data_IF_285413982767
#
_entry.id   IF_285413982767
#
_cell.length_a   1.000
_cell.length_b   1.000
_cell.length_c   1.000
_cell.angle_alpha   90.00
_cell.angle_beta   90.00
_cell.angle_gamma   90.00
#
_symmetry.space_group_name_H-M   'P 1'
#
loop_
_entity.id
_entity.type
_entity.pdbx_description
1 polymer ?
#
# COMPACT_ATOMS: atom_id res chain seq x y z
N UNK A 1 29.76 16.06 18.87
CA UNK A 1 31.17 15.84 18.37
C UNK A 1 31.04 15.24 16.69
N UNK A 2 32.43 16.02 16.40
CA UNK A 2 32.75 16.27 15.13
C UNK A 2 32.18 14.69 14.26
N UNK A 3 31.69 15.18 12.67
CA UNK A 3 31.01 14.30 11.84
C UNK A 3 31.42 14.77 10.81
N UNK A 4 31.61 13.51 9.25
CA UNK A 4 31.92 14.08 8.05
C UNK A 4 30.58 13.90 7.74
N UNK A 5 30.91 14.89 6.41
CA UNK A 5 29.30 15.32 5.95
C UNK A 5 28.92 14.00 4.83
N UNK A 6 30.22 12.80 4.46
CA UNK A 6 29.63 11.98 3.59
C UNK A 6 28.47 11.38 5.12
N UNK A 7 28.85 11.16 6.32
CA UNK A 7 28.17 10.44 6.80
C UNK A 7 26.85 10.86 7.67
N UNK A 8 27.23 12.43 7.32
CA UNK A 8 25.45 12.71 7.57
C UNK A 8 24.43 12.45 6.51
N UNK A 9 25.29 12.46 5.22
CA UNK A 9 24.32 12.28 4.29
C UNK A 9 23.73 10.91 4.15
N UNK A 10 24.71 9.40 4.53
CA UNK A 10 23.91 8.23 4.72
C UNK A 10 23.18 8.06 5.70
N UNK A 11 22.87 9.19 6.75
CA UNK A 11 21.56 8.86 7.29
C UNK A 11 20.60 9.00 6.53
N UNK A 12 20.05 10.09 5.40
CA UNK A 12 19.44 10.40 4.86
C UNK A 12 18.74 8.61 3.64
N UNK A 13 20.14 7.99 3.52
CA UNK A 13 19.85 7.01 2.75
C UNK A 13 19.20 5.91 3.74
N UNK A 14 19.67 5.80 4.67
CA UNK A 14 19.17 4.99 5.53
C UNK A 14 17.27 5.06 6.01
N UNK A 15 17.15 6.56 5.71
CA UNK A 15 15.75 7.11 6.14
C UNK A 15 15.09 6.33 4.70
N UNK A 16 15.37 6.79 4.06
CA UNK A 16 14.74 6.49 2.42
C UNK A 16 14.42 5.11 2.37
N UNK A 17 15.84 4.25 2.62
CA UNK A 17 15.84 2.48 2.52
C UNK A 17 14.65 2.03 3.76
N UNK A 18 14.14 2.43 4.61
CA UNK A 18 13.03 2.03 5.53
C UNK A 18 11.85 2.67 4.44
N UNK A 19 11.90 3.88 4.27
CA UNK A 19 10.51 4.50 3.17
C UNK A 19 10.15 3.29 2.11
N UNK A 20 11.58 2.89 1.32
CA UNK A 20 11.24 2.42 0.04
C UNK A 20 10.51 0.80 0.52
N UNK A 21 10.88 0.28 1.86
CA UNK A 21 10.30 -1.29 2.00
C UNK A 21 8.90 -1.03 3.09
N UNK A 22 8.60 0.58 3.30
CA UNK A 22 7.17 0.28 3.71
C UNK A 22 6.29 0.42 2.77
N UNK A 23 7.09 1.69 1.48
CA UNK A 23 6.04 1.23 0.63
C UNK A 23 5.63 -0.13 -0.27
N UNK A 24 7.00 -0.82 -0.18
CA UNK A 24 6.87 -2.45 -1.22
C UNK A 24 5.92 -3.27 -0.52
N UNK A 25 5.74 -2.86 1.06
CA UNK A 25 5.39 -3.79 2.26
C UNK A 25 3.65 -3.28 2.11
N UNK A 26 3.59 -1.92 2.36
CA UNK A 26 1.69 -1.29 1.92
C UNK A 26 1.56 -1.84 0.54
N UNK A 27 2.30 -1.72 -0.61
CA UNK A 27 1.94 -2.43 -1.80
C UNK A 27 1.32 -3.75 -2.20
N UNK A 28 2.10 -4.80 -1.21
CA UNK A 28 1.79 -6.05 -1.01
C UNK A 28 0.52 -6.53 -0.63
N UNK A 29 -0.09 -5.46 0.36
CA UNK A 29 -1.14 -5.98 1.62
C UNK A 29 -2.58 -5.20 0.70
N UNK A 30 -2.06 -4.05 0.01
CA UNK A 30 -3.88 -3.31 -0.56
C UNK A 30 -3.64 -3.80 -1.52
N UNK A 31 -2.51 -4.89 -2.27
CA UNK A 31 -3.30 -4.99 -3.76
C UNK A 31 -4.32 -6.24 -3.79
N UNK A 32 -5.35 -6.36 -3.09
CA UNK A 32 -6.43 -6.58 -2.99
C UNK A 32 -7.96 -6.36 -4.12
N UNK A 33 -8.17 -7.43 -4.96
CA UNK A 33 -9.30 -6.86 -5.82
C UNK A 33 -10.81 -6.72 -5.05
N UNK A 34 -11.10 -5.31 -5.22
CA UNK A 34 -12.43 -5.53 -4.45
C UNK A 34 -13.86 -5.76 -5.52
N UNK A 35 -13.48 -5.71 -7.05
CA UNK A 35 -14.20 -5.77 -7.75
C UNK A 35 -15.18 -6.99 -8.16
N UNK A 36 -16.49 -6.98 -8.03
CA UNK A 36 -17.44 -8.15 -7.80
C UNK A 36 -18.27 -8.18 -6.53
N UNK A 37 -17.43 -7.34 -5.89
CA UNK A 37 -18.47 -6.90 -4.10
C UNK A 37 -19.76 -6.19 -4.39
N UNK A 38 -20.24 -5.44 -5.40
CA UNK A 38 -21.09 -4.80 -5.85
C UNK A 38 -21.49 -3.94 -4.93
N UNK A 39 -22.81 -3.51 -4.42
CA UNK A 39 -22.91 -2.68 -3.23
C UNK A 39 -22.63 -2.92 -1.90
N UNK A 40 -22.66 -4.14 -1.68
CA UNK A 40 -22.22 -4.70 -0.18
C UNK A 40 -22.26 -6.29 -0.05
N UNK A 41 -23.48 -7.28 -1.08
CA UNK A 41 -23.22 -8.45 -1.12
C UNK A 41 -23.01 -9.34 -2.21
N UNK A 42 -21.96 -8.47 -3.00
CA UNK A 42 -21.44 -9.48 -4.14
C UNK A 42 -22.36 -8.89 -5.07
N UNK A 43 -21.78 -9.35 -6.49
CA UNK A 43 -22.67 -9.58 -7.94
C UNK A 43 -23.49 -10.95 -7.31
N UNK A 44 -24.70 -10.59 -8.04
CA UNK A 44 -25.35 -12.08 -8.23
C UNK A 44 -25.12 -13.11 -10.00
N UNK A 45 -24.55 -12.07 -10.62
CA UNK A 45 -23.99 -13.03 -11.50
C UNK A 45 -22.79 -13.91 -11.14
N UNK A 46 -22.46 -14.95 -12.33
CA UNK A 46 -21.53 -16.28 -11.70
C UNK A 46 -19.96 -15.80 -12.33
N UNK A 47 -19.96 -14.87 -11.80
CA UNK A 47 -18.16 -14.03 -12.08
C UNK A 47 -17.43 -14.82 -11.68
N UNK A 48 -16.11 -15.17 -12.37
CA UNK A 48 -14.61 -15.36 -11.78
C UNK A 48 -13.94 -14.07 -11.93
N UNK A 49 -14.02 -14.09 -10.38
CA UNK A 49 -13.16 -12.79 -9.64
C UNK A 49 -11.66 -13.23 -9.28
N UNK A 50 -11.24 -14.42 -9.43
CA UNK A 50 -9.40 -14.56 -9.69
C UNK A 50 -9.00 -14.20 -10.61
N UNK A 51 -10.09 -14.61 -12.50
CA UNK A 51 -9.68 -14.58 -13.67
C UNK A 51 -9.39 -12.49 -13.24
N UNK A 52 -10.55 -11.98 -13.05
CA UNK A 52 -10.12 -10.65 -13.06
C UNK A 52 -9.20 -9.91 -12.40
N UNK A 53 -8.85 -10.68 -10.82
CA UNK A 53 -7.61 -10.51 -10.39
C UNK A 53 -6.24 -10.37 -11.26
N UNK A 54 -6.49 -11.65 -11.66
CA UNK A 54 -4.82 -11.96 -12.53
C UNK A 54 -4.87 -10.62 -13.70
N UNK A 55 -6.22 -10.74 -14.63
CA UNK A 55 -6.21 -9.97 -15.68
C UNK A 55 -5.80 -8.63 -15.46
N UNK A 56 -6.11 -7.80 -13.85
CA UNK A 56 -6.26 -6.17 -13.80
C UNK A 56 -4.46 -6.30 -12.91
N UNK A 57 -3.76 -7.38 -12.44
CA UNK A 57 -2.70 -7.43 -12.12
C UNK A 57 -2.50 -7.13 -10.32
N UNK A 58 -3.85 -7.56 -9.93
CA UNK A 58 -4.25 -7.95 -8.48
C UNK A 58 -3.78 -8.94 -7.70
N UNK A 59 -2.42 -8.87 -6.40
CA UNK A 59 -2.31 -10.46 -5.84
C UNK A 59 -3.23 -11.40 -5.39
N UNK A 60 -4.40 -10.86 -5.28
CA UNK A 60 -5.90 -12.19 -5.49
C UNK A 60 -6.99 -11.20 -4.95
N UNK A 61 -8.16 -11.68 -4.35
CA UNK A 61 -9.22 -11.00 -3.97
C UNK A 61 -9.87 -10.64 -3.01
N UNK A 62 -10.70 -9.37 -2.50
CA UNK A 62 -10.82 -9.50 -1.04
C UNK A 62 -11.96 -10.69 -0.78
N UNK A 63 -12.08 -11.15 0.32
CA UNK A 63 -12.98 -12.73 0.86
C UNK A 63 -14.51 -11.94 1.22
N UNK A 64 -14.48 -10.64 1.95
CA UNK A 64 -15.58 -10.47 1.73
C UNK A 64 -16.34 -9.25 1.65
N UNK A 65 -17.07 -9.15 0.90
CA UNK A 65 -17.68 -7.89 0.46
C UNK A 65 -17.98 -7.02 1.35
N UNK A 66 -18.65 -6.98 2.38
CA UNK A 66 -18.51 -6.03 3.19
C UNK A 66 -18.09 -5.51 3.42
N UNK A 67 -16.56 -5.68 4.20
CA UNK A 67 -15.03 -5.46 4.00
C UNK A 67 -14.75 -4.96 2.51
N UNK A 68 -15.37 -5.27 1.81
CA UNK A 68 -14.07 -4.62 0.01
C UNK A 68 -14.95 -3.18 -0.17
N UNK A 69 -16.06 -3.38 0.20
CA UNK A 69 -17.01 -1.59 -0.43
C UNK A 69 -16.41 -0.64 1.02
N UNK A 70 -16.12 -1.35 2.18
CA UNK A 70 -15.88 -0.20 2.90
C UNK A 70 -14.84 -0.01 3.81
N UNK A 71 -13.85 -0.89 3.49
CA UNK A 71 -12.53 -0.62 3.40
C UNK A 71 -11.56 0.98 2.56
N UNK A 72 -11.08 1.12 3.42
CA UNK A 72 -10.32 2.36 3.33
C UNK A 72 -8.80 2.08 3.98
N UNK A 73 -8.53 1.12 4.45
CA UNK A 73 -6.94 0.96 5.46
C UNK A 73 -6.15 1.42 4.03
N UNK A 74 -6.29 0.80 2.98
CA UNK A 74 -5.07 1.38 1.72
C UNK A 74 -4.74 2.52 1.30
N UNK A 75 -5.78 3.62 1.99
CA UNK A 75 -5.66 5.27 1.60
C UNK A 75 -4.76 5.55 2.99
N UNK A 76 -5.60 5.22 4.34
CA UNK A 76 -4.75 5.42 5.71
C UNK A 76 -3.44 4.84 5.81
N UNK A 77 -2.71 3.55 5.33
CA UNK A 77 -1.89 3.29 5.14
C UNK A 77 -0.52 3.70 4.40
N UNK A 78 -1.13 4.09 3.04
CA UNK A 78 -0.28 4.89 1.81
C UNK A 78 0.26 5.88 2.74
N UNK A 79 -1.17 7.14 3.42
CA UNK A 79 -0.74 8.51 3.19
C UNK A 79 -0.07 8.36 4.83
N UNK A 80 0.04 7.23 5.64
CA UNK A 80 0.91 7.48 6.75
C UNK A 80 2.36 7.07 6.12
N UNK A 81 2.60 6.00 5.38
CA UNK A 81 3.84 6.11 4.46
C UNK A 81 4.49 7.00 3.83
N UNK A 82 3.43 8.08 3.30
CA UNK A 82 4.02 8.60 2.29
C UNK A 82 3.99 9.96 3.43
N UNK A 83 3.55 10.65 4.72
CA UNK A 83 3.63 10.97 5.70
C UNK A 83 5.04 11.05 6.21
N UNK A 84 5.72 10.27 6.33
CA UNK A 84 6.76 9.59 7.09
C UNK A 84 7.89 9.99 5.95
N UNK A 85 7.95 9.65 4.36
CA UNK A 85 8.86 9.73 3.75
C UNK A 85 8.79 11.70 3.68
N UNK A 86 7.76 12.40 3.85
CA UNK A 86 7.48 14.12 3.94
C UNK A 86 8.41 14.38 4.87
N UNK A 87 8.08 14.04 6.37
CA UNK A 87 8.98 13.97 7.47
C UNK A 87 10.79 13.86 7.34
N UNK A 88 11.06 13.01 6.41
CA UNK A 88 12.38 12.63 6.31
C UNK A 88 12.79 13.85 5.87
N UNK A 89 12.07 14.23 4.05
CA UNK A 89 12.29 15.17 3.43
C UNK A 89 12.37 16.79 3.90
N UNK A 90 11.60 16.66 5.23
CA UNK A 90 11.51 17.51 5.46
C UNK A 90 12.61 18.30 6.77
N UNK A 91 13.54 17.17 6.66
CA UNK A 91 14.55 16.86 8.13
C UNK A 91 15.76 17.56 6.97
N UNK A 92 15.79 17.01 5.67
CA UNK A 92 17.11 17.43 4.95
C UNK A 92 17.55 18.63 4.98
#
# INVERSE_FOLDING_TARGET
QPVTFGHHLMAYVEMFTRDAERMADCRRRVNRLPLGAAALAGTSYPIDREFVAAQLGFDGVCRNSLDAVSDRDFAIEFLAAASLIMTHVSRF
#
